data_IF_974111939892
#
_entry.id   IF_974111939892
#
_cell.length_a   1.000
_cell.length_b   1.000
_cell.length_c   1.000
_cell.angle_alpha   90.00
_cell.angle_beta   90.00
_cell.angle_gamma   90.00
#
_symmetry.space_group_name_H-M   'P 1'
#
loop_
_entity.id
_entity.type
_entity.pdbx_description
1 polymer ?
#
# COMPACT_ATOMS: atom_id res chain seq x y z
N UNK A 1 2.10 65.98 26.28
CA UNK A 1 2.23 65.36 25.38
C UNK A 1 0.81 64.30 25.58
N UNK A 2 -0.18 63.82 24.43
CA UNK A 2 -1.10 63.45 24.11
C UNK A 2 -1.10 62.04 24.19
N UNK A 3 -1.53 61.16 24.73
CA UNK A 3 -1.47 59.68 24.86
C UNK A 3 -2.04 59.18 23.53
N UNK A 4 -1.08 59.18 22.00
CA UNK A 4 -1.75 58.08 20.93
C UNK A 4 -3.03 57.32 21.29
N UNK A 5 -3.95 57.05 20.59
CA UNK A 5 -5.41 56.28 20.86
C UNK A 5 -4.61 54.96 20.73
N UNK A 6 -5.49 54.25 21.28
CA UNK A 6 -5.11 52.38 21.28
C UNK A 6 -5.59 52.24 19.52
N UNK A 7 -4.34 51.64 18.70
CA UNK A 7 -4.73 50.93 18.13
C UNK A 7 -5.52 49.37 18.43
N UNK A 8 -6.74 49.57 17.36
CA UNK A 8 -7.56 48.34 17.75
C UNK A 8 -6.83 47.14 16.70
N UNK A 9 -6.12 46.37 17.30
CA UNK A 9 -5.47 45.40 16.64
C UNK A 9 -6.34 44.31 16.41
N UNK A 10 -7.63 44.07 16.85
CA UNK A 10 -8.37 43.28 17.50
C UNK A 10 -8.83 42.45 16.49
N UNK A 11 -9.17 42.73 15.10
CA UNK A 11 -9.73 42.35 13.41
C UNK A 11 -7.81 41.38 13.39
N UNK A 12 -6.85 42.06 13.36
CA UNK A 12 -5.62 41.57 12.96
C UNK A 12 -4.88 40.22 14.20
N UNK A 13 -5.09 40.93 15.19
CA UNK A 13 -4.83 39.16 16.54
C UNK A 13 -6.36 38.55 16.52
N UNK A 14 -6.90 38.81 15.68
CA UNK A 14 -8.15 37.82 15.45
C UNK A 14 -8.03 36.95 14.43
N UNK A 15 -7.63 37.33 13.28
CA UNK A 15 -7.22 36.55 11.96
C UNK A 15 -5.89 35.77 12.77
N UNK A 16 -5.12 36.49 12.88
CA UNK A 16 -3.71 35.74 13.26
C UNK A 16 -3.72 34.39 14.04
N UNK A 17 -4.64 34.91 15.19
CA UNK A 17 -4.85 33.61 16.44
C UNK A 17 -5.54 32.72 15.59
N UNK A 18 -6.54 33.14 14.76
CA UNK A 18 -7.90 32.10 13.83
C UNK A 18 -6.84 31.18 13.06
N UNK A 19 -5.37 31.70 12.28
CA UNK A 19 -4.70 30.88 11.63
C UNK A 19 -3.30 29.99 12.63
N UNK A 20 -2.70 30.67 13.21
CA UNK A 20 -1.87 29.85 14.44
C UNK A 20 -2.92 28.81 14.90
N UNK A 21 -4.06 28.93 14.98
CA UNK A 21 -5.32 27.49 15.81
C UNK A 21 -5.46 26.78 14.94
N UNK A 22 -5.77 27.52 13.43
CA UNK A 22 -5.61 26.33 12.09
C UNK A 22 -4.58 25.27 12.10
N UNK A 23 -3.68 26.24 11.75
CA UNK A 23 -1.95 25.46 11.68
C UNK A 23 -1.73 24.33 12.81
N UNK A 24 -2.00 24.92 13.85
CA UNK A 24 -1.45 24.11 15.27
C UNK A 24 -2.58 22.65 15.00
N UNK A 25 -3.90 22.86 14.45
CA UNK A 25 -4.82 21.96 14.56
C UNK A 25 -4.31 20.47 13.23
N UNK A 26 -3.61 21.33 12.18
CA UNK A 26 -3.74 20.72 11.44
C UNK A 26 -2.37 19.83 11.87
N UNK A 27 -1.29 20.28 12.22
CA UNK A 27 0.04 19.96 12.75
C UNK A 27 -0.56 19.01 13.61
N UNK A 28 -1.17 19.02 14.97
CA UNK A 28 -1.77 17.99 15.86
C UNK A 28 -2.48 16.76 15.13
N UNK A 29 -3.21 16.91 13.86
CA UNK A 29 -3.95 15.92 12.87
C UNK A 29 -3.04 15.51 12.04
N UNK A 30 -1.70 15.84 11.57
CA UNK A 30 -0.61 15.39 11.05
C UNK A 30 0.54 13.75 11.92
N UNK A 31 0.76 14.98 12.92
CA UNK A 31 1.24 14.07 13.94
C UNK A 31 0.58 12.58 14.22
N UNK A 32 -0.70 12.84 14.78
CA UNK A 32 -1.70 12.07 14.98
C UNK A 32 -1.41 10.75 13.39
N UNK A 33 -1.52 11.38 12.76
CA UNK A 33 -1.82 10.07 11.25
C UNK A 33 -0.39 9.19 11.15
N UNK A 34 0.31 10.18 11.14
CA UNK A 34 1.62 9.46 11.38
C UNK A 34 1.96 8.47 12.30
N UNK A 35 1.74 8.80 13.59
CA UNK A 35 2.06 8.04 14.39
C UNK A 35 0.98 6.46 14.67
N UNK A 36 -0.70 6.53 13.75
CA UNK A 36 -1.66 5.83 13.45
C UNK A 36 -1.39 4.83 12.82
N UNK A 37 -0.30 5.60 11.98
CA UNK A 37 -0.11 4.62 10.11
C UNK A 37 1.57 3.95 10.25
N UNK A 38 2.36 4.59 10.65
CA UNK A 38 3.79 4.11 11.28
C UNK A 38 4.38 2.62 11.60
N UNK A 39 3.44 2.29 12.47
CA UNK A 39 3.65 0.54 12.91
C UNK A 39 2.38 -0.50 12.04
N UNK A 40 1.76 -0.15 10.44
CA UNK A 40 0.96 -0.03 9.76
C UNK A 40 2.01 -0.24 8.46
N UNK A 41 3.15 -0.40 8.22
CA UNK A 41 3.84 -0.57 7.25
C UNK A 41 3.79 -1.55 7.07
N UNK A 42 3.80 -2.74 5.98
CA UNK A 42 3.31 -4.03 5.22
C UNK A 42 2.06 -4.52 5.38
N UNK A 43 1.16 -3.71 5.85
CA UNK A 43 -0.16 -3.68 5.29
C UNK A 43 -0.68 -3.58 4.03
N UNK A 44 -1.78 -4.10 3.47
CA UNK A 44 -2.75 -3.67 2.18
C UNK A 44 -4.01 -2.74 3.19
N UNK A 45 -4.00 -1.88 2.26
CA UNK A 45 -4.94 -1.23 2.54
C UNK A 45 -5.98 -0.88 1.28
N UNK A 46 -7.41 -0.44 1.39
CA UNK A 46 -8.37 0.05 0.65
C UNK A 46 -8.56 1.21 0.84
N UNK A 47 -8.83 2.34 -0.19
CA UNK A 47 -9.06 3.57 -0.26
C UNK A 47 -9.59 3.62 -1.43
N UNK A 48 -10.25 4.94 -1.66
CA UNK A 48 -10.69 5.59 -2.78
C UNK A 48 -9.63 6.78 -3.20
N UNK A 49 -9.82 6.88 -4.48
CA UNK A 49 -9.13 7.78 -5.36
C UNK A 49 -9.62 9.37 -5.07
N UNK A 50 -9.40 10.13 -4.39
CA UNK A 50 -9.51 11.48 -4.56
C UNK A 50 -9.27 12.75 -5.32
N UNK A 51 -7.80 12.23 -5.79
CA UNK A 51 -7.35 13.47 -7.06
C UNK A 51 -6.02 12.56 -7.72
N UNK A 52 -5.97 13.07 -8.93
CA UNK A 52 -4.29 12.66 -9.03
C UNK A 52 -3.65 14.26 -9.86
N UNK A 53 -2.56 14.03 -9.32
CA UNK A 53 -1.77 14.96 -9.76
C UNK A 53 -0.97 14.68 -9.87
N UNK A 54 0.25 14.93 -11.69
CA UNK A 54 1.29 14.63 -12.21
C UNK A 54 1.75 13.56 -12.45
N UNK A 55 0.40 12.54 -12.31
CA UNK A 55 0.43 11.32 -13.08
C UNK A 55 0.97 10.09 -11.39
N UNK A 56 0.62 10.89 -10.11
CA UNK A 56 0.60 10.11 -8.95
C UNK A 56 -0.44 10.50 -8.07
N UNK A 57 -1.12 8.91 -7.73
CA UNK A 57 -2.82 9.09 -7.47
C UNK A 57 -2.60 9.41 -5.77
N UNK A 58 -3.57 10.32 -5.32
CA UNK A 58 -3.67 10.41 -4.23
C UNK A 58 -5.46 9.72 -3.48
N UNK A 59 -4.96 8.96 -2.89
CA UNK A 59 -5.95 7.94 -1.82
C UNK A 59 -6.70 8.32 -0.62
N UNK A 60 -7.93 8.74 -0.74
CA UNK A 60 -8.35 8.73 1.09
C UNK A 60 -8.37 7.55 1.29
N UNK A 61 -8.00 7.34 2.62
CA UNK A 61 -7.64 6.00 3.65
C UNK A 61 -8.49 6.56 4.90
N UNK A 62 -9.60 7.24 4.57
CA UNK A 62 -10.70 7.82 5.86
C UNK A 62 -9.78 8.41 6.82
N UNK A 63 -10.86 9.02 7.93
CA UNK A 63 -10.41 9.62 8.77
C UNK A 63 -9.22 10.97 7.93
N UNK A 64 -9.49 11.43 7.46
CA UNK A 64 -8.81 12.52 6.63
C UNK A 64 -7.04 12.01 6.48
N UNK A 65 -7.21 11.12 6.60
CA UNK A 65 -5.63 10.42 6.32
C UNK A 65 -5.70 10.34 4.61
N UNK A 66 -4.94 10.61 4.07
CA UNK A 66 -3.93 10.75 2.26
C UNK A 66 -3.36 9.53 2.36
N UNK A 67 -2.65 9.01 1.35
CA UNK A 67 -1.80 8.25 0.99
C UNK A 67 -1.37 8.92 -0.46
N UNK A 68 -0.30 8.27 -1.16
CA UNK A 68 0.47 8.64 -2.75
C UNK A 68 0.68 7.29 -3.14
N UNK A 69 0.16 7.19 -4.08
CA UNK A 69 0.84 6.18 -4.94
C UNK A 69 1.48 6.82 -6.02
N UNK A 70 2.91 6.92 -5.94
CA UNK A 70 3.77 7.51 -7.06
C UNK A 70 3.81 7.16 -8.46
N UNK A 71 3.43 7.11 -9.37
CA UNK A 71 3.64 7.24 -11.00
C UNK A 71 4.31 5.70 -11.40
N UNK A 72 5.63 5.71 -10.42
CA UNK A 72 6.57 4.58 -10.40
C UNK A 72 6.01 3.68 -9.71
N UNK A 73 5.20 3.81 -9.19
CA UNK A 73 4.64 2.90 -7.70
C UNK A 73 3.47 2.13 -8.73
N UNK A 74 2.69 2.92 -9.33
CA UNK A 74 1.80 2.05 -10.51
C UNK A 74 1.86 1.05 -11.01
N UNK A 75 0.50 0.12 -11.13
CA UNK A 75 1.00 -0.85 -12.52
C UNK A 75 1.14 -0.21 -13.49
N UNK A 76 2.00 -0.92 -14.52
CA UNK A 76 1.94 -0.02 -15.90
C UNK A 76 0.56 -0.45 -16.71
N UNK A 77 0.32 0.74 -17.43
CA UNK A 77 -1.14 1.00 -18.33
C UNK A 77 -2.59 0.50 -16.99
N UNK A 78 -2.11 1.16 -16.10
CA UNK A 78 -3.14 0.79 -15.35
C UNK A 78 -3.91 2.39 -14.88
N UNK A 79 -5.86 2.90 -14.99
CA UNK A 79 -5.79 3.76 -15.47
C UNK A 79 -6.34 4.07 -13.93
N UNK A 80 -7.15 5.13 -13.01
CA UNK A 80 -7.23 5.84 -12.15
C UNK A 80 -8.11 7.32 -12.91
N UNK A 81 -9.53 6.67 -12.14
CA UNK A 81 -10.77 8.40 -11.70
C UNK A 81 -10.67 8.32 -10.41
N UNK A 82 -11.04 9.35 -10.08
CA UNK A 82 -11.40 10.30 -9.02
C UNK A 82 -12.90 9.28 -8.52
N UNK A 83 -12.76 9.11 -7.66
CA UNK A 83 -13.97 8.16 -6.76
C UNK A 83 -13.61 6.48 -6.96
N UNK A 84 -12.63 5.80 -7.97
CA UNK A 84 -12.24 4.70 -7.80
C UNK A 84 -11.73 3.93 -6.43
N UNK A 85 -12.33 2.85 -6.05
CA UNK A 85 -11.97 2.42 -4.99
C UNK A 85 -10.25 1.20 -5.62
N UNK A 86 -9.53 1.47 -5.04
CA UNK A 86 -7.90 1.46 -5.26
C UNK A 86 -7.23 0.13 -3.61
N UNK A 87 -6.94 -0.81 -3.93
CA UNK A 87 -6.08 -1.53 -3.28
C UNK A 87 -4.64 -0.93 -3.00
N UNK A 88 -3.74 -1.08 -2.15
CA UNK A 88 -2.25 -0.39 -2.07
C UNK A 88 -1.41 -1.21 -1.07
N UNK A 89 -0.62 -1.15 -0.68
CA UNK A 89 0.54 -1.75 0.14
C UNK A 89 1.52 -0.63 0.74
N UNK A 90 0.89 -0.61 1.74
CA UNK A 90 2.16 0.64 2.48
C UNK A 90 3.66 0.57 2.58
N UNK A 91 4.45 0.70 1.96
CA UNK A 91 5.35 0.38 2.28
C UNK A 91 6.87 1.56 2.85
N UNK A 92 5.83 2.54 3.25
CA UNK A 92 6.70 3.69 3.85
C UNK A 92 5.34 4.38 4.39
N UNK A 93 5.86 5.42 5.74
CA UNK A 93 4.88 6.29 6.63
C UNK A 93 6.12 7.48 6.94
N UNK A 94 6.19 8.28 6.54
CA UNK A 94 6.82 9.64 7.24
C UNK A 94 6.54 10.68 7.02
N UNK A 95 6.72 11.41 8.34
CA UNK A 95 6.38 12.63 8.93
C UNK A 95 7.16 13.51 7.98
N UNK A 96 5.94 13.77 7.46
CA UNK A 96 6.09 15.09 6.14
C UNK A 96 5.10 16.37 6.43
N UNK A 97 6.02 17.73 6.47
CA UNK A 97 5.56 18.71 6.54
C UNK A 97 4.07 19.18 5.97
N UNK A 98 4.13 18.71 4.46
CA UNK A 98 3.12 19.24 3.31
C UNK A 98 3.27 17.50 2.66
N UNK A 99 1.92 17.69 2.36
CA UNK A 99 1.46 16.64 1.33
C UNK A 99 1.06 14.81 2.22
N UNK A 100 0.71 14.06 1.26
CA UNK A 100 0.79 12.73 2.05
C UNK A 100 1.77 12.17 2.79
N UNK A 101 1.70 11.71 4.19
CA UNK A 101 2.54 10.91 4.77
C UNK A 101 2.68 9.38 4.58
N UNK A 102 1.66 8.66 3.74
CA UNK A 102 1.45 7.45 3.56
C UNK A 102 1.93 6.88 2.46
N UNK A 103 3.02 6.01 2.19
CA UNK A 103 3.19 6.04 0.92
C UNK A 103 2.90 4.47 0.59
N UNK A 104 2.32 4.14 -0.65
CA UNK A 104 1.57 3.06 -1.27
C UNK A 104 2.45 2.71 -2.47
N UNK A 105 2.02 1.15 -2.45
CA UNK A 105 2.36 1.13 -3.98
C UNK A 105 1.45 -0.56 -4.31
N UNK A 106 1.74 -0.54 -5.63
CA UNK A 106 1.04 -1.56 -6.61
C UNK A 106 2.03 -2.52 -7.07
N UNK A 107 3.06 -1.79 -7.01
CA UNK A 107 4.04 -1.99 -8.22
C UNK A 107 5.38 -3.32 -6.85
N UNK A 108 5.30 -2.66 -5.65
CA UNK A 108 5.74 -3.55 -4.57
C UNK A 108 5.97 -4.99 -4.82
N UNK A 109 6.72 -5.98 -4.90
CA UNK A 109 6.74 -7.28 -4.58
C UNK A 109 5.74 -7.77 -3.55
N UNK A 110 6.43 -7.53 -2.22
CA UNK A 110 5.12 -7.56 -1.16
C UNK A 110 3.85 -7.05 -0.91
N UNK A 111 3.32 -6.43 -1.71
CA UNK A 111 1.85 -6.22 -2.63
C UNK A 111 1.32 -7.66 -2.87
N UNK A 112 2.06 -8.48 -4.23
CA UNK A 112 1.05 -9.44 -4.36
C UNK A 112 1.60 -10.51 -3.37
N UNK A 113 2.55 -10.77 -2.57
CA UNK A 113 2.55 -11.79 -1.15
C UNK A 113 1.62 -11.07 -0.50
N UNK A 114 1.40 -9.92 0.02
CA UNK A 114 0.06 -9.92 1.41
C UNK A 114 -1.22 -10.34 0.04
N UNK A 115 -1.33 -10.01 -1.06
CA UNK A 115 -2.62 -10.34 -1.48
C UNK A 115 -2.66 -11.80 -1.73
N UNK A 116 -1.75 -12.91 -2.05
CA UNK A 116 -1.86 -14.08 -1.25
C UNK A 116 -2.14 -14.47 0.04
N UNK A 117 -1.43 -14.11 0.66
CA UNK A 117 -1.77 -14.22 2.33
C UNK A 117 -3.57 -14.25 2.75
N UNK A 118 -4.41 -13.02 2.01
CA UNK A 118 -5.37 -13.03 2.26
C UNK A 118 -6.50 -14.08 1.62
N UNK A 119 -5.74 -14.31 0.25
CA UNK A 119 -6.83 -15.59 -0.58
C UNK A 119 -6.21 -16.90 -0.31
N UNK A 120 -5.39 -16.70 0.78
CA UNK A 120 -5.04 -18.51 0.80
C UNK A 120 -5.25 -18.87 2.11
N UNK A 121 -5.96 -19.59 2.92
CA UNK A 121 -5.57 -19.62 4.22
C UNK A 121 -4.35 -20.22 5.18
N UNK A 122 -4.01 -20.57 3.99
CA UNK A 122 -3.07 -21.95 4.64
C UNK A 122 -1.33 -20.72 4.83
N UNK A 123 -1.49 -19.85 4.24
CA UNK A 123 -0.61 -18.80 4.19
C UNK A 123 -0.87 -18.23 5.52
N UNK A 124 -1.98 -17.74 5.39
CA UNK A 124 -2.24 -16.67 6.93
C UNK A 124 -2.23 -17.71 8.37
N UNK A 125 -2.57 -18.63 7.83
CA UNK A 125 -2.03 -19.61 8.78
C UNK A 125 -1.30 -19.88 9.62
N UNK A 126 0.09 -19.64 8.59
CA UNK A 126 1.77 -19.70 8.67
C UNK A 126 1.78 -21.37 8.11
N UNK A 127 1.38 -22.09 7.57
CA UNK A 127 1.42 -23.73 7.09
C UNK A 127 2.42 -23.52 5.69
N UNK A 128 1.94 -22.55 5.09
CA UNK A 128 2.80 -22.40 3.71
C UNK A 128 3.50 -20.91 3.99
N UNK A 129 4.26 -20.95 3.49
CA UNK A 129 5.13 -19.71 3.84
C UNK A 129 5.92 -19.36 2.70
N UNK A 130 5.76 -17.71 1.51
CA UNK A 130 5.93 -17.52 0.81
C UNK A 130 7.51 -17.14 1.05
N UNK A 131 8.68 -17.74 0.31
CA UNK A 131 10.12 -17.54 0.38
C UNK A 131 10.51 -16.48 -0.33
N UNK A 132 10.05 -16.16 -1.23
CA UNK A 132 10.62 -15.32 -2.12
C UNK A 132 9.46 -14.76 -3.35
N UNK A 133 9.42 -13.53 -3.82
CA UNK A 133 8.50 -12.94 -5.26
C UNK A 133 9.40 -12.12 -6.13
N UNK A 134 9.72 -12.40 -6.99
CA UNK A 134 10.12 -11.94 -8.43
C UNK A 134 8.84 -11.00 -9.15
N UNK A 135 8.98 -9.81 -9.43
CA UNK A 135 7.66 -8.97 -9.80
C UNK A 135 8.38 -8.31 -11.20
N UNK A 136 7.77 -8.70 -12.08
CA UNK A 136 7.35 -7.35 -13.19
C UNK A 136 6.50 -6.77 -13.41
N UNK A 137 5.63 -5.93 -12.53
CA UNK A 137 4.27 -5.54 -12.74
C UNK A 137 4.08 -5.13 -13.60
N UNK A 138 2.65 -5.54 -13.84
CA UNK A 138 1.74 -5.35 -14.90
C UNK A 138 1.75 -6.76 -16.10
N UNK A 139 2.98 -7.23 -15.76
CA UNK A 139 3.73 -8.19 -17.17
C UNK A 139 3.57 -9.61 -16.56
N UNK A 140 4.63 -10.13 -16.13
CA UNK A 140 4.38 -11.74 -14.88
C UNK A 140 5.75 -11.53 -13.64
N UNK A 141 5.13 -12.63 -12.87
CA UNK A 141 5.60 -12.18 -11.75
C UNK A 141 5.83 -14.26 -11.55
N UNK A 142 6.69 -14.48 -10.32
CA UNK A 142 7.09 -15.75 -10.00
C UNK A 142 7.01 -15.71 -8.43
N UNK A 143 6.35 -16.33 -7.74
CA UNK A 143 6.35 -16.61 -6.31
C UNK A 143 6.96 -17.79 -5.91
N UNK A 144 7.71 -18.09 -4.94
CA UNK A 144 8.26 -19.24 -4.56
C UNK A 144 7.72 -19.68 -3.09
N UNK A 145 7.36 -20.80 -3.02
CA UNK A 145 6.36 -20.97 -1.77
C UNK A 145 6.95 -22.29 -1.29
N UNK A 146 6.63 -22.52 -0.08
CA UNK A 146 7.41 -23.84 0.88
C UNK A 146 6.01 -24.45 1.82
N UNK A 147 5.96 -25.68 2.38
CA UNK A 147 4.98 -25.82 3.01
C UNK A 147 5.51 -26.28 4.19
N UNK A 148 4.91 -26.59 6.04
CA UNK A 148 5.62 -26.92 6.74
C UNK A 148 5.31 -28.28 6.87
N UNK A 149 4.03 -28.70 6.67
CA UNK A 149 3.36 -29.84 6.70
C UNK A 149 3.15 -31.09 5.12
N UNK A 150 3.89 -31.67 5.55
CA UNK A 150 4.58 -32.79 4.17
C UNK A 150 3.14 -32.99 3.44
N UNK A 151 1.70 -33.11 4.48
CA UNK A 151 0.70 -33.37 3.82
C UNK A 151 -0.29 -32.06 2.38
N UNK A 152 0.62 -31.23 2.98
CA UNK A 152 -0.02 -30.17 2.23
C UNK A 152 0.75 -29.59 0.78
N UNK A 153 0.45 -29.54 -0.24
CA UNK A 153 1.01 -29.21 -1.75
C UNK A 153 0.77 -27.78 -1.84
N UNK A 154 2.07 -26.90 -1.48
CA UNK A 154 2.21 -25.29 -1.67
C UNK A 154 1.89 -24.92 -2.52
N UNK A 155 2.06 -25.57 -4.13
CA UNK A 155 1.96 -24.80 -4.92
C UNK A 155 0.33 -24.78 -5.54
N UNK A 156 -0.40 -26.15 -5.13
CA UNK A 156 -1.85 -26.58 -5.42
C UNK A 156 -2.54 -25.73 -4.70
N UNK A 157 -2.55 -25.79 -3.36
CA UNK A 157 -2.91 -24.61 -2.13
C UNK A 157 -2.72 -23.05 -3.08
N UNK A 158 -1.73 -22.66 -3.71
CA UNK A 158 -1.84 -21.49 -3.37
C UNK A 158 -2.73 -20.99 -5.27
N UNK A 159 -2.69 -21.79 -5.75
CA UNK A 159 -3.57 -22.27 -7.02
C UNK A 159 -5.44 -22.11 -6.82
N UNK A 160 -5.31 -22.87 -5.89
CA UNK A 160 -6.43 -23.13 -5.62
C UNK A 160 -7.26 -24.02 -6.59
N UNK A 161 -8.50 -24.49 -6.33
CA UNK A 161 -9.44 -25.35 -7.10
C UNK A 161 -9.64 -24.16 -8.66
N UNK A 162 -9.31 -25.10 -9.68
CA UNK A 162 -9.56 -24.51 -11.03
C UNK A 162 -9.28 -22.72 -11.16
N UNK A 163 -7.84 -23.37 -10.24
CA UNK A 163 -7.20 -21.83 -10.48
C UNK A 163 -7.69 -20.61 -9.83
N UNK A 164 -8.90 -20.78 -8.87
CA UNK A 164 -9.14 -20.22 -8.21
C UNK A 164 -8.86 -19.15 -7.79
N UNK A 165 -7.96 -18.98 -6.95
CA UNK A 165 -7.20 -17.99 -5.80
C UNK A 165 -5.76 -17.53 -6.56
N UNK A 166 -5.32 -18.10 -7.48
CA UNK A 166 -4.39 -17.26 -8.45
C UNK A 166 -5.07 -16.47 -9.05
N UNK A 167 -6.10 -16.70 -9.98
CA UNK A 167 -6.50 -15.93 -10.92
C UNK A 167 -6.99 -14.41 -9.86
N UNK A 168 -7.77 -14.62 -8.77
CA UNK A 168 -8.68 -13.51 -8.15
C UNK A 168 -6.87 -12.45 -7.63
N UNK A 169 -6.09 -13.31 -7.64
CA UNK A 169 -4.69 -12.31 -7.40
C UNK A 169 -4.05 -11.47 -8.55
N UNK A 170 -4.43 -12.44 -9.81
CA UNK A 170 -4.16 -11.98 -11.47
C UNK A 170 -5.12 -10.78 -11.95
N UNK A 171 -6.54 -10.99 -11.45
CA UNK A 171 -7.43 -9.70 -11.43
C UNK A 171 -7.55 -8.40 -10.65
N UNK A 172 -6.73 -8.68 -9.36
CA UNK A 172 -6.36 -7.19 -8.97
C UNK A 172 -4.80 -6.61 -9.38
N UNK A 173 -4.22 -7.50 -9.73
CA UNK A 173 -2.81 -6.96 -10.50
C UNK A 173 -3.27 -6.80 -12.29
N UNK A 174 -4.06 -6.61 -12.58
CA UNK A 174 -4.47 -5.98 -14.05
C UNK A 174 -4.23 -7.20 -15.28
N UNK A 175 -3.68 -8.23 -14.62
CA UNK A 175 -3.76 -9.46 -15.59
C UNK A 175 -2.48 -9.71 -15.48
N UNK A 176 -1.75 -8.98 -14.58
CA UNK A 176 0.03 -10.02 -14.88
C UNK A 176 -0.30 -11.50 -14.10
N UNK A 177 0.87 -11.87 -14.94
CA UNK A 177 0.77 -13.36 -15.10
C UNK A 177 1.63 -14.17 -13.81
N UNK A 178 0.90 -14.76 -13.30
CA UNK A 178 1.59 -15.27 -12.04
C UNK A 178 1.99 -16.70 -11.80
N UNK A 179 3.62 -17.04 -11.99
CA UNK A 179 4.00 -18.47 -11.62
C UNK A 179 4.30 -18.75 -10.56
N UNK A 180 3.67 -19.70 -9.95
CA UNK A 180 3.77 -20.66 -8.33
C UNK A 180 4.46 -21.57 -8.58
N UNK A 181 5.65 -21.07 -7.32
CA UNK A 181 6.60 -22.52 -7.85
C UNK A 181 6.93 -22.88 -6.47
N UNK A 182 7.46 -24.21 -6.28
CA UNK A 182 8.04 -24.83 -4.96
C UNK A 182 9.41 -24.29 -5.05
N UNK A 183 9.59 -23.32 -3.69
CA UNK A 183 10.75 -23.11 -3.35
C UNK A 183 11.75 -24.33 -3.10
N UNK A 184 13.03 -24.68 -2.84
CA UNK A 184 14.30 -25.49 -2.49
C UNK A 184 15.50 -24.74 -2.06
N UNK A 185 16.01 -25.29 -0.79
CA UNK A 185 17.17 -24.91 -0.59
C UNK A 185 18.54 -24.98 -1.55
N UNK A 186 18.11 -26.14 -2.57
CA UNK A 186 19.43 -26.22 -3.39
C UNK A 186 19.02 -25.21 -4.77
N UNK A 187 19.94 -24.80 -4.88
CA UNK A 187 19.83 -23.69 -6.44
C UNK A 187 19.59 -24.38 -7.66
N UNK A 188 20.42 -25.31 -7.63
CA UNK A 188 19.91 -26.12 -9.15
C UNK A 188 18.54 -27.04 -9.25
N UNK A 189 18.06 -27.11 -8.14
CA UNK A 189 16.39 -27.48 -8.00
C UNK A 189 15.91 -26.54 -8.15
N UNK A 190 16.12 -25.44 -7.30
CA UNK A 190 15.14 -24.24 -7.43
C UNK A 190 15.04 -23.23 -8.70
N UNK A 191 15.93 -23.56 -9.90
CA UNK A 191 16.36 -22.57 -10.98
C UNK A 191 15.66 -23.73 -11.55
N UNK A 192 15.48 -25.27 -11.50
CA UNK A 192 14.46 -26.07 -12.55
C UNK A 192 13.12 -26.44 -12.37
N UNK A 193 12.95 -25.56 -10.62
CA UNK A 193 11.42 -25.10 -10.58
C UNK A 193 10.88 -24.00 -11.21
N UNK A 194 11.48 -23.44 -11.23
CA UNK A 194 11.40 -22.06 -11.93
C UNK A 194 10.99 -21.65 -13.52
N UNK A 195 11.37 -23.14 -13.97
CA UNK A 195 11.60 -22.39 -15.34
C UNK A 195 10.35 -23.43 -16.62
#
# INVERSE_FOLDING_TARGET
VDPLPPIDFGRIAAQTAKQVIVQKVREAERARQFLEFKDRIGEVVNGMVKRIEFGNVIVDLGGRAEGIIRRDETIPREHFSNGDRVRSYIYDVREELRGPQIFLSRSHPQFMAKLFTQEVPEIYDGIIEINSVARDPGSRAKIAVTSSDSGIDPVGACVGMRGSRVQAVVAELQGEKIDIIQHSIDHATFIVNAL
#
